data_IF_452361182252
#
_entry.id   IF_452361182252
#
_cell.length_a   1.000
_cell.length_b   1.000
_cell.length_c   1.000
_cell.angle_alpha   90.00
_cell.angle_beta   90.00
_cell.angle_gamma   90.00
#
_symmetry.space_group_name_H-M   'P 1'
#
loop_
_entity.id
_entity.type
_entity.pdbx_description
1 polymer ?
#
# COMPACT_ATOMS: atom_id res chain seq x y z
N UNK A 1 0.41 -8.28 -6.35
CA UNK A 1 -0.74 -8.55 -5.18
C UNK A 1 -1.36 -9.78 -4.76
N UNK A 2 -0.86 -10.73 -5.31
CA UNK A 2 -0.58 -11.95 -4.53
C UNK A 2 0.28 -12.68 -4.05
N UNK A 3 -0.16 -13.01 -2.51
CA UNK A 3 1.35 -13.84 -1.79
C UNK A 3 0.77 -14.63 -1.47
N UNK A 4 2.20 -15.71 -1.62
CA UNK A 4 1.92 -17.24 -1.39
C UNK A 4 2.53 -17.37 -0.09
N UNK A 5 3.12 -16.62 0.42
CA UNK A 5 3.57 -16.33 2.17
C UNK A 5 3.33 -14.87 2.43
N UNK A 6 3.00 -14.70 3.66
CA UNK A 6 3.07 -13.43 4.22
C UNK A 6 4.80 -12.63 4.81
N UNK A 7 5.83 -13.84 4.66
CA UNK A 7 7.42 -13.63 4.76
C UNK A 7 7.71 -13.50 3.77
N UNK A 8 7.05 -13.41 2.51
CA UNK A 8 7.78 -12.71 1.16
C UNK A 8 7.19 -11.19 0.96
N UNK A 9 6.06 -10.96 1.96
CA UNK A 9 6.03 -9.19 1.81
C UNK A 9 6.53 -8.51 1.92
N UNK A 10 6.11 -7.18 2.90
CA UNK A 10 6.83 -6.48 3.69
C UNK A 10 7.25 -6.39 4.66
N UNK A 11 6.77 -7.69 5.63
CA UNK A 11 7.31 -8.35 6.62
C UNK A 11 8.76 -8.67 6.64
N UNK A 12 9.28 -9.13 5.57
CA UNK A 12 10.88 -9.19 5.34
C UNK A 12 11.72 -7.33 5.00
N UNK A 13 11.22 -7.05 4.40
CA UNK A 13 11.52 -5.30 4.10
C UNK A 13 11.48 -4.88 5.76
N UNK A 14 10.33 -4.62 6.65
CA UNK A 14 10.10 -4.55 8.20
C UNK A 14 11.37 -5.48 9.12
N UNK A 15 11.38 -6.29 9.15
CA UNK A 15 11.96 -6.94 10.54
C UNK A 15 13.51 -7.11 9.75
N UNK A 16 13.83 -6.67 8.87
CA UNK A 16 15.68 -5.96 8.28
C UNK A 16 15.61 -5.10 8.42
N UNK A 17 14.96 -3.92 9.35
CA UNK A 17 14.75 -2.66 9.58
C UNK A 17 14.50 -2.16 11.15
N UNK A 18 14.79 -3.89 11.94
CA UNK A 18 14.83 -2.87 13.14
C UNK A 18 13.16 -2.90 13.77
N UNK A 19 11.97 -3.10 13.08
CA UNK A 19 11.03 -3.88 13.40
C UNK A 19 11.22 -5.17 13.86
N UNK A 20 9.83 -5.08 14.97
CA UNK A 20 9.61 -6.63 15.70
C UNK A 20 8.51 -7.25 14.88
N UNK A 21 7.88 -8.52 14.64
CA UNK A 21 6.75 -9.03 14.56
C UNK A 21 5.43 -8.44 14.78
N UNK A 22 5.67 -8.19 16.26
CA UNK A 22 4.41 -7.59 17.27
C UNK A 22 4.21 -6.17 16.60
N UNK A 23 5.02 -5.38 15.88
CA UNK A 23 4.81 -4.18 15.93
C UNK A 23 4.57 -4.58 14.20
N UNK A 24 5.09 -4.95 13.42
CA UNK A 24 4.32 -4.94 11.83
C UNK A 24 2.72 -5.72 11.53
N UNK A 25 2.49 -7.30 13.08
CA UNK A 25 1.00 -6.92 12.76
C UNK A 25 0.12 -6.54 12.98
N UNK A 26 0.58 -4.78 14.00
CA UNK A 26 -0.22 -3.86 14.30
C UNK A 26 -0.60 -2.91 13.00
N UNK A 27 -0.18 -2.98 12.16
CA UNK A 27 0.36 -2.09 10.95
C UNK A 27 -1.31 -2.45 10.30
N UNK A 28 -1.78 -1.39 9.73
CA UNK A 28 -2.92 -1.45 8.84
C UNK A 28 -3.29 -2.43 7.58
N UNK A 29 -4.11 -3.65 7.60
CA UNK A 29 -3.91 -4.82 6.56
C UNK A 29 -2.81 -5.31 6.59
N UNK A 30 -2.68 -6.01 7.96
CA UNK A 30 -1.35 -6.62 8.47
C UNK A 30 -1.12 -8.15 7.48
N UNK A 31 -2.38 -8.43 6.54
CA UNK A 31 -2.32 -10.02 5.59
C UNK A 31 -2.21 -9.23 4.45
N UNK A 32 -1.90 -8.16 4.19
CA UNK A 32 -1.36 -7.54 2.90
C UNK A 32 -2.78 -7.12 1.98
N UNK A 33 -2.97 -6.46 0.88
CA UNK A 33 -4.58 -6.39 0.00
C UNK A 33 -4.07 -7.12 -1.24
N UNK A 34 -5.15 -7.38 -2.17
CA UNK A 34 -4.93 -9.11 -2.65
C UNK A 34 -6.27 -8.01 -4.13
N UNK A 35 -5.40 -8.39 -5.24
CA UNK A 35 -6.17 -8.46 -6.60
C UNK A 35 -7.55 -8.20 -6.04
N UNK A 36 -8.36 -7.96 -6.52
CA UNK A 36 -9.85 -7.91 -6.37
C UNK A 36 -10.39 -7.47 -5.42
N UNK A 37 -10.00 -7.03 -4.17
CA UNK A 37 -9.77 -6.40 -3.25
C UNK A 37 -10.17 -4.91 -3.64
N UNK A 38 -11.68 -4.58 -3.16
CA UNK A 38 -12.49 -2.47 -3.06
C UNK A 38 -11.51 -2.27 -1.98
N UNK A 39 -10.88 -1.12 -2.09
CA UNK A 39 -10.37 -0.21 -0.40
C UNK A 39 -11.03 0.67 -0.70
N UNK A 40 -11.49 0.90 0.43
CA UNK A 40 -11.89 2.89 0.99
C UNK A 40 -11.27 3.32 1.38
N UNK A 41 -10.94 4.64 0.90
CA UNK A 41 -9.84 5.77 1.37
C UNK A 41 -10.84 6.59 2.01
N UNK A 42 -10.16 7.61 2.98
CA UNK A 42 -10.31 8.28 3.82
C UNK A 42 -9.08 9.49 3.59
N UNK A 43 -9.60 10.61 3.41
CA UNK A 43 -8.66 12.10 2.98
C UNK A 43 -8.22 11.68 4.72
N UNK A 44 -6.17 12.25 4.89
CA UNK A 44 -6.02 12.22 6.07
C UNK A 44 -4.95 13.87 6.21
N UNK A 45 -4.90 13.85 7.70
CA UNK A 45 -3.40 15.33 7.21
C UNK A 45 -2.36 14.57 6.95
N UNK A 46 -1.42 14.64 6.82
CA UNK A 46 0.03 14.25 6.54
C UNK A 46 0.78 14.19 7.85
N UNK A 47 0.35 14.72 9.41
CA UNK A 47 1.07 14.86 10.39
C UNK A 47 0.37 13.37 10.98
N UNK A 48 -1.04 12.70 10.79
CA UNK A 48 -1.81 11.89 11.01
C UNK A 48 -1.12 10.09 10.63
N UNK A 49 -0.33 10.89 9.54
CA UNK A 49 0.11 9.68 8.36
C UNK A 49 1.45 8.90 9.38
N UNK A 50 1.61 7.41 9.39
CA UNK A 50 2.26 6.63 10.10
C UNK A 50 3.19 5.51 9.38
N UNK A 51 4.22 5.03 9.58
CA UNK A 51 4.80 4.08 9.22
C UNK A 51 4.01 3.05 8.99
N UNK A 52 3.86 2.03 8.17
CA UNK A 52 2.99 0.83 7.71
C UNK A 52 1.73 0.87 7.38
N UNK A 53 0.77 2.47 7.49
CA UNK A 53 0.08 2.61 6.92
C UNK A 53 -0.12 2.29 5.20
N UNK A 54 -1.36 2.11 5.02
CA UNK A 54 -1.58 1.73 3.36
C UNK A 54 -2.31 2.86 2.34
N UNK A 55 -1.46 3.36 1.80
CA UNK A 55 -1.87 5.13 1.16
C UNK A 55 -2.38 4.77 -0.62
N UNK A 56 -3.38 5.52 -1.23
CA UNK A 56 -3.40 5.49 -2.11
C UNK A 56 -2.86 7.23 -2.85
N UNK A 57 -1.93 7.43 -3.43
CA UNK A 57 -0.66 8.44 -4.22
C UNK A 57 -1.09 8.25 -5.47
N UNK A 58 -1.55 9.75 -5.99
CA UNK A 58 -0.85 9.95 -7.79
C UNK A 58 1.04 9.62 -7.72
N UNK A 59 1.46 8.98 -8.96
CA UNK A 59 2.30 8.65 -9.61
C UNK A 59 2.16 8.86 -11.37
N UNK A 60 3.33 9.11 -12.05
CA UNK A 60 3.61 8.81 -13.06
C UNK A 60 2.68 8.29 -13.79
N UNK A 61 2.42 6.76 -13.70
CA UNK A 61 1.98 5.89 -14.24
C UNK A 61 0.14 5.62 -13.62
N UNK A 62 -0.79 7.00 -12.91
CA UNK A 62 -1.81 6.87 -12.31
C UNK A 62 -2.31 6.75 -10.74
N UNK A 63 -3.14 6.17 -10.45
CA UNK A 63 -3.40 5.69 -9.29
C UNK A 63 -2.86 4.57 -8.80
N UNK A 64 -1.99 4.76 -7.53
CA UNK A 64 -1.00 3.77 -7.05
C UNK A 64 -1.50 3.14 -5.37
N UNK A 65 -1.71 1.86 -5.09
CA UNK A 65 -2.18 2.22 -3.40
C UNK A 65 -0.88 1.28 -2.74
N UNK A 66 0.20 1.95 -1.88
CA UNK A 66 0.84 1.18 -1.48
C UNK A 66 1.07 1.23 -0.41
N UNK A 67 2.26 0.88 0.85
CA UNK A 67 2.21 1.06 2.61
C UNK A 67 3.56 1.82 2.79
N UNK A 68 3.04 2.75 3.80
CA UNK A 68 4.37 4.12 4.11
C UNK A 68 5.93 2.72 4.65
N UNK A 69 6.87 3.50 3.83
CA UNK A 69 7.87 2.71 4.85
C UNK A 69 8.79 3.25 5.69
N UNK A 70 8.84 5.17 5.02
CA UNK A 70 9.66 6.11 5.58
C UNK A 70 8.64 7.27 5.85
N UNK A 71 9.09 8.04 6.87
CA UNK A 71 8.41 9.53 6.70
C UNK A 71 9.64 10.41 7.40
N UNK A 72 9.96 11.17 6.53
CA UNK A 72 11.53 12.42 6.46
C UNK A 72 11.01 13.91 6.49
N UNK A 73 10.98 14.48 7.26
CA UNK A 73 10.98 16.17 6.87
C UNK A 73 9.62 16.17 6.07
N UNK A 74 7.95 15.42 6.16
CA UNK A 74 7.29 15.81 5.46
C UNK A 74 7.06 14.82 3.93
N UNK A 75 8.40 14.30 3.51
CA UNK A 75 8.65 13.48 2.54
C UNK A 75 8.30 11.92 2.65
N UNK A 76 7.28 11.62 2.29
CA UNK A 76 7.14 9.72 2.82
C UNK A 76 7.21 9.07 1.28
N UNK A 77 8.08 7.80 1.92
CA UNK A 77 8.43 6.98 1.16
C UNK A 77 7.57 5.77 0.84
N UNK A 78 6.77 5.15 0.30
CA UNK A 78 6.17 4.51 -0.04
C UNK A 78 6.76 2.90 -0.85
N UNK A 79 5.87 1.62 -1.01
CA UNK A 79 6.51 0.70 -1.44
C UNK A 79 5.36 -0.41 -1.46
N UNK A 80 5.13 -1.17 -2.93
CA UNK A 80 4.37 -2.19 -3.02
C UNK A 80 4.65 -3.09 -2.05
N UNK A 81 3.59 -3.91 -1.42
CA UNK A 81 4.05 -5.34 -0.52
C UNK A 81 4.40 -6.29 -0.73
N UNK A 82 4.00 -6.56 -2.38
CA UNK A 82 5.07 -7.24 -3.42
C UNK A 82 6.39 -7.39 -3.89
N UNK A 83 6.97 -5.64 -3.59
CA UNK A 83 8.23 -5.18 -4.23
C UNK A 83 9.32 -5.66 -2.76
N UNK A 84 10.66 -5.95 -3.51
CA UNK A 84 11.23 -6.32 -2.46
C UNK A 84 12.25 -4.83 -1.56
N UNK A 85 11.83 -3.76 -2.99
CA UNK A 85 12.66 -2.42 -2.38
C UNK A 85 11.40 -1.52 -3.05
N UNK A 86 11.67 0.23 -2.27
CA UNK A 86 10.99 0.86 -3.33
C UNK A 86 11.35 1.47 -4.41
N UNK A 87 10.58 2.27 -5.48
CA UNK A 87 11.01 2.44 -6.84
C UNK A 87 11.17 4.24 -6.80
N UNK A 88 11.86 4.35 -8.15
CA UNK A 88 11.81 5.83 -8.03
C UNK A 88 10.92 6.91 -7.88
N UNK A 89 10.10 6.94 -7.91
CA UNK A 89 8.51 7.32 -7.85
C UNK A 89 7.37 7.28 -6.55
N UNK A 90 8.33 6.16 -5.77
CA UNK A 90 7.69 5.56 -4.93
C UNK A 90 8.61 6.39 -3.35
N UNK A 91 10.02 7.27 -4.29
CA UNK A 91 10.11 7.94 -3.10
C UNK A 91 9.78 9.30 -2.79
N UNK A 92 10.35 10.25 -2.17
CA UNK A 92 9.60 11.62 -2.02
C UNK A 92 8.35 12.25 -2.08
N UNK A 93 7.54 11.28 -2.03
CA UNK A 93 5.68 11.56 -1.75
C UNK A 93 5.51 12.95 -1.46
N UNK A 94 5.17 13.97 -1.98
CA UNK A 94 4.66 14.68 -1.29
C UNK A 94 3.21 14.68 -0.56
N UNK A 95 2.74 15.11 0.24
CA UNK A 95 1.45 15.58 0.80
C UNK A 95 0.51 15.78 -0.17
N UNK A 96 0.56 16.57 -0.88
CA UNK A 96 -0.16 16.82 -2.14
C UNK A 96 -0.31 15.81 -3.05
N UNK A 97 0.46 15.14 -3.09
CA UNK A 97 0.84 13.94 -4.38
C UNK A 97 -0.64 12.61 -3.48
N UNK A 98 -0.61 12.63 -2.16
CA UNK A 98 -1.30 11.54 -1.26
C UNK A 98 -3.05 11.99 -1.48
N UNK A 99 -4.10 11.01 -1.74
CA UNK A 99 -5.32 10.86 -1.92
C UNK A 99 -5.84 11.11 -1.12
N UNK A 100 -5.33 9.93 -0.24
CA UNK A 100 -5.48 9.59 1.19
C UNK A 100 -4.83 7.85 1.72
N UNK A 101 -5.51 7.67 2.77
CA UNK A 101 -5.37 6.60 3.95
C UNK A 101 -6.45 5.42 3.34
N UNK A 102 -6.20 4.04 3.11
CA UNK A 102 -7.05 3.51 3.07
C UNK A 102 -7.37 3.30 4.57
N UNK A 103 -8.83 2.62 4.81
CA UNK A 103 -9.42 2.48 6.17
C UNK A 103 -10.25 1.27 6.16
N UNK A 104 -10.46 0.48 5.05
CA UNK A 104 -11.26 -0.50 4.86
C UNK A 104 -11.11 -1.61 3.84
N UNK A 105 -11.13 -2.35 3.98
CA UNK A 105 -10.88 -3.53 2.58
C UNK A 105 -12.43 -4.45 2.48
N UNK A 106 -12.59 -4.80 1.40
CA UNK A 106 -13.55 -5.23 1.23
C UNK A 106 -12.99 -6.34 0.20
N UNK A 107 -12.87 -7.74 0.34
CA UNK A 107 -12.56 -8.57 -0.38
C UNK A 107 -12.95 -9.22 -1.32
N UNK A 108 -12.58 -9.59 -2.85
CA UNK A 108 -13.09 -9.81 -3.58
C UNK A 108 -14.03 -9.29 -4.58
N UNK A 109 -14.53 -7.87 -4.36
CA UNK A 109 -15.95 -7.21 -5.12
C UNK A 109 -15.49 -6.48 -6.07
N UNK A 110 -13.92 -6.36 -6.16
CA UNK A 110 -13.09 -5.89 -7.62
C UNK A 110 -13.40 -7.37 -8.47
N UNK A 111 -13.57 -8.52 -8.61
CA UNK A 111 -13.51 -9.76 -9.68
C UNK A 111 -14.72 -9.28 -10.30
N UNK A 112 -15.78 -9.04 -10.25
CA UNK A 112 -16.96 -8.50 -11.56
C UNK A 112 -16.27 -7.50 -12.53
N UNK A 113 -15.52 -6.30 -11.90
CA UNK A 113 -15.22 -5.64 -13.10
C UNK A 113 -14.11 -6.25 -13.67
N UNK A 114 -12.88 -7.17 -13.07
CA UNK A 114 -11.90 -7.62 -13.83
C UNK A 114 -12.42 -8.78 -15.40
N UNK A 115 -13.63 -9.13 -14.21
CA UNK A 115 -13.79 -10.57 -15.12
C UNK A 115 -14.49 -9.93 -16.36
N UNK A 116 -14.91 -8.53 -16.74
CA UNK A 116 -15.26 -7.94 -17.49
C UNK A 116 -14.78 -7.65 -18.43
N UNK A 117 -13.55 -6.79 -17.88
CA UNK A 117 -12.40 -6.24 -18.84
C UNK A 117 -11.75 -7.37 -19.28
N UNK A 118 -11.49 -8.80 -18.84
CA UNK A 118 -10.88 -9.92 -19.15
C UNK A 118 -12.04 -10.48 -20.61
N UNK A 119 -12.97 -10.39 -20.56
CA UNK A 119 -13.84 -11.08 -21.28
C UNK A 119 -14.09 -9.70 -22.62
N UNK A 120 -13.75 -8.11 -22.55
CA UNK A 120 -13.60 -7.40 -23.46
C UNK A 120 -11.96 -7.15 -24.23
N UNK A 121 -11.38 -8.06 -23.49
CA UNK A 121 -9.88 -7.75 -24.21
C UNK A 121 -8.96 -6.76 -23.84
N UNK A 122 -9.57 -6.26 -22.70
CA UNK A 122 -8.77 -4.86 -21.89
C UNK A 122 -8.49 -4.51 -20.80
#
# INVERSE_FOLDING_TARGET
>A
MEHKNVDDTFYKFFLQRNFTLEEIRKFDFSDGINRGDVVLVKKIRPEELKVGDVIVFNSPNGKIIHRVISIENGSVTTKGDANPSPLGFEQHISAQQIIGKAYLRIPYLGYPRILLLMLLGV
#
